data_IF_180300156761
#
_entry.id   IF_180300156761
#
_cell.length_a   1.000
_cell.length_b   1.000
_cell.length_c   1.000
_cell.angle_alpha   90.00
_cell.angle_beta   90.00
_cell.angle_gamma   90.00
#
_symmetry.space_group_name_H-M   'P 1'
#
loop_
_entity.id
_entity.type
_entity.pdbx_description
1 polymer ?
#
# COMPACT_ATOMS: atom_id res chain seq x y z
N UNK A 1 0.12 34.30 12.30
CA UNK A 1 -0.14 32.82 13.16
C UNK A 1 -1.44 32.02 12.48
N UNK A 2 -0.90 31.34 12.10
CA UNK A 2 -2.48 30.43 11.24
C UNK A 2 -3.23 31.70 9.58
N UNK A 3 -2.63 31.76 8.35
CA UNK A 3 -4.03 32.20 7.58
C UNK A 3 -3.00 31.88 6.19
N UNK A 4 -1.77 31.61 6.08
CA UNK A 4 -1.85 31.37 4.12
C UNK A 4 -1.92 29.77 4.02
N UNK A 5 -2.26 28.54 4.76
CA UNK A 5 -2.51 27.34 4.64
C UNK A 5 -3.46 27.15 3.59
N UNK A 6 -3.82 28.04 3.56
CA UNK A 6 -5.13 27.27 2.50
C UNK A 6 -5.73 28.00 1.05
N UNK A 7 -5.02 29.05 1.18
CA UNK A 7 -5.14 29.85 -0.02
C UNK A 7 -4.61 29.12 -1.65
N UNK A 8 -3.19 28.47 -1.54
CA UNK A 8 -2.41 28.14 -2.36
C UNK A 8 -2.74 26.76 -3.44
N UNK A 9 -3.87 26.01 -2.50
CA UNK A 9 -4.71 24.43 -3.11
C UNK A 9 -5.99 25.16 -4.54
N UNK A 10 -6.00 26.10 -4.71
CA UNK A 10 -7.19 26.63 -5.21
C UNK A 10 -6.51 27.06 -6.96
N UNK A 11 -5.32 27.40 -7.22
CA UNK A 11 -5.47 28.19 -8.93
C UNK A 11 -4.39 27.39 -10.15
N UNK A 12 -4.03 25.99 -9.92
CA UNK A 12 -3.22 25.25 -10.91
C UNK A 12 -4.52 24.36 -11.35
N UNK A 13 -5.17 24.54 -12.41
CA UNK A 13 -6.35 23.56 -13.32
C UNK A 13 -5.40 23.38 -14.38
N UNK A 14 -5.41 21.81 -14.40
CA UNK A 14 -5.82 21.41 -15.81
C UNK A 14 -4.54 22.00 -16.99
N UNK A 15 -3.61 20.20 -16.64
CA UNK A 15 -2.91 20.50 -18.12
C UNK A 15 -1.17 19.95 -18.29
N UNK A 16 -0.99 19.66 -17.00
CA UNK A 16 0.52 18.85 -17.09
C UNK A 16 0.85 18.21 -16.40
N UNK A 17 0.00 17.04 -15.76
CA UNK A 17 -0.26 16.29 -14.79
C UNK A 17 0.35 14.23 -15.12
N UNK A 18 1.14 14.28 -15.89
CA UNK A 18 1.31 12.89 -16.37
C UNK A 18 2.82 12.36 -16.75
N UNK A 19 3.52 13.73 -17.09
CA UNK A 19 4.89 14.07 -17.96
C UNK A 19 6.38 14.34 -17.29
N UNK A 20 5.82 14.71 -15.94
CA UNK A 20 6.87 15.33 -14.64
C UNK A 20 6.59 14.71 -13.69
N UNK A 21 6.01 13.21 -13.62
CA UNK A 21 6.18 12.54 -12.06
C UNK A 21 7.71 12.21 -12.05
N UNK A 22 8.36 12.54 -11.76
CA UNK A 22 10.27 12.65 -11.80
C UNK A 22 10.41 11.36 -11.22
N UNK A 23 11.40 10.11 -12.01
CA UNK A 23 12.71 10.00 -11.57
C UNK A 23 12.97 9.28 -10.05
N UNK A 24 11.73 8.77 -9.39
CA UNK A 24 11.52 8.58 -7.91
C UNK A 24 11.83 6.94 -8.08
N UNK A 25 12.82 5.98 -8.03
CA UNK A 25 12.59 4.84 -8.33
C UNK A 25 11.41 4.54 -6.65
N UNK A 26 10.81 3.57 -7.48
CA UNK A 26 9.40 3.43 -7.05
C UNK A 26 10.14 2.47 -5.76
N UNK A 27 9.68 2.28 -4.52
CA UNK A 27 10.18 1.85 -3.49
C UNK A 27 9.07 0.73 -2.97
N UNK A 28 9.88 -0.25 -1.92
CA UNK A 28 8.91 -1.27 -1.17
C UNK A 28 7.74 -0.29 -0.44
N UNK A 29 8.30 0.88 -0.09
CA UNK A 29 7.30 1.82 0.84
C UNK A 29 5.79 1.99 0.66
N UNK A 30 6.43 2.80 -1.21
CA UNK A 30 5.64 3.23 -1.81
C UNK A 30 3.90 2.08 -2.60
N UNK A 31 4.64 0.69 -2.42
CA UNK A 31 3.52 -0.39 -2.75
C UNK A 31 2.72 -0.85 -1.51
N UNK A 32 3.43 -0.18 -0.49
CA UNK A 32 2.37 -0.32 0.94
C UNK A 32 1.42 0.78 0.55
N UNK A 33 2.11 1.74 1.01
CA UNK A 33 1.29 3.01 1.15
C UNK A 33 0.31 3.11 -0.14
N UNK A 34 0.40 2.77 -1.49
CA UNK A 34 -0.53 2.59 -2.55
C UNK A 34 -1.65 1.80 -2.06
N UNK A 35 -1.61 0.41 -1.47
CA UNK A 35 -2.22 -0.45 -1.35
C UNK A 35 -3.06 0.00 0.09
N UNK A 36 -2.20 0.84 0.96
CA UNK A 36 -3.02 1.40 1.95
C UNK A 36 -4.14 2.15 1.58
N UNK A 37 -3.53 3.06 0.68
CA UNK A 37 -4.48 4.27 -0.15
C UNK A 37 -5.79 3.33 -0.71
N UNK A 38 -5.96 2.61 -1.83
CA UNK A 38 -6.77 1.55 -2.35
C UNK A 38 -7.92 1.02 -1.15
N UNK A 39 -7.08 0.52 -0.31
CA UNK A 39 -8.05 -0.23 0.82
C UNK A 39 -8.44 0.43 1.61
N UNK A 40 -7.93 1.95 1.99
CA UNK A 40 -9.09 2.93 2.94
C UNK A 40 -9.78 3.62 2.36
N UNK A 41 -9.92 3.59 0.66
CA UNK A 41 -10.77 4.29 0.02
C UNK A 41 -12.17 3.10 -0.42
N UNK A 42 -11.73 1.63 -0.50
CA UNK A 42 -12.65 0.63 -0.64
C UNK A 42 -13.54 0.65 0.76
N UNK A 43 -12.34 0.72 1.88
CA UNK A 43 -13.25 0.64 3.61
C UNK A 43 -14.40 2.11 3.25
N UNK A 44 -14.03 3.10 3.04
CA UNK A 44 -14.87 3.85 3.06
C UNK A 44 -16.49 3.94 2.17
N UNK A 45 -16.35 3.28 1.52
CA UNK A 45 -17.24 2.62 0.50
C UNK A 45 -18.46 1.98 1.14
N UNK A 46 -17.53 0.61 1.95
CA UNK A 46 -18.04 -0.56 2.63
C UNK A 46 -17.39 -0.54 3.84
N UNK A 47 -17.68 -0.13 5.19
CA UNK A 47 -16.74 -0.15 6.63
C UNK A 47 -17.68 -1.35 7.30
N UNK A 48 -18.86 -1.94 6.76
CA UNK A 48 -19.34 -3.29 7.50
C UNK A 48 -18.57 -4.29 7.14
N UNK A 49 -17.30 -4.72 5.59
CA UNK A 49 -16.70 -5.52 5.37
C UNK A 49 -15.34 -5.77 6.21
N UNK A 50 -15.47 -6.39 7.77
CA UNK A 50 -14.45 -6.63 8.27
C UNK A 50 -12.80 -6.90 7.22
N UNK A 51 -13.15 -7.80 6.43
CA UNK A 51 -11.82 -8.24 4.88
C UNK A 51 -11.11 -6.20 4.86
N UNK A 52 -11.66 -5.32 5.01
CA UNK A 52 -11.30 -3.90 4.64
C UNK A 52 -10.37 -3.80 5.95
N UNK A 53 -10.81 -3.74 7.26
CA UNK A 53 -10.32 -3.36 8.66
C UNK A 53 -9.08 -4.02 8.49
N UNK A 54 -9.44 -5.38 8.62
CA UNK A 54 -8.00 -6.75 8.81
C UNK A 54 -6.76 -6.69 7.90
N UNK A 55 -7.69 -5.89 6.12
CA UNK A 55 -6.46 -5.47 5.38
C UNK A 55 -5.49 -4.28 5.73
N UNK A 56 -6.24 -3.01 6.04
CA UNK A 56 -5.50 -1.94 6.34
C UNK A 56 -4.27 -2.65 7.70
N UNK A 57 -4.85 -3.40 8.81
CA UNK A 57 -4.34 -3.74 10.15
C UNK A 57 -2.98 -4.32 9.62
N UNK A 58 -3.08 -5.30 8.38
CA UNK A 58 -1.89 -6.23 7.65
C UNK A 58 -0.96 -5.34 7.27
N UNK A 59 -1.74 -4.22 6.28
CA UNK A 59 -0.62 -3.62 5.60
C UNK A 59 0.46 -2.35 6.63
N UNK A 60 -0.59 -1.75 7.93
CA UNK A 60 0.32 -0.92 8.23
C UNK A 60 1.01 -1.38 9.21
N UNK A 61 1.23 -3.20 9.54
CA UNK A 61 1.80 -3.97 10.22
C UNK A 61 3.09 -3.78 9.55
N UNK A 62 3.17 -4.34 7.84
CA UNK A 62 4.42 -3.83 7.00
C UNK A 62 4.86 -3.02 6.45
N UNK A 63 3.88 -1.73 6.37
CA UNK A 63 4.80 -0.50 6.48
C UNK A 63 5.41 -0.65 7.36
N UNK A 64 5.13 -0.39 8.90
CA UNK A 64 6.05 -0.25 10.19
C UNK A 64 7.42 -1.33 10.60
N UNK A 65 7.28 -2.50 9.98
CA UNK A 65 8.35 -3.02 9.64
C UNK A 65 9.17 -2.38 8.97
N UNK A 66 8.78 -1.99 7.81
CA UNK A 66 9.91 -1.44 6.64
C UNK A 66 10.48 -0.04 7.29
N UNK A 67 9.74 0.39 7.73
CA UNK A 67 10.29 1.71 8.77
C UNK A 67 11.08 1.30 9.81
N UNK A 68 11.10 0.38 10.26
CA UNK A 68 12.18 0.22 11.37
C UNK A 68 11.81 0.39 12.74
N UNK A 69 9.85 0.30 12.83
CA UNK A 69 9.05 0.89 13.95
C UNK A 69 8.71 -0.16 14.32
N UNK A 70 8.70 -1.36 13.62
CA UNK A 70 8.12 -2.84 14.25
C UNK A 70 9.95 -3.41 14.30
N UNK A 71 9.73 -4.46 15.12
CA UNK A 71 11.15 -4.98 15.43
C UNK A 71 10.60 -6.80 15.21
N UNK A 72 9.38 -7.02 16.14
CA UNK A 72 9.10 -8.29 15.82
C UNK A 72 8.20 -8.47 14.59
N UNK A 73 9.28 -9.43 13.93
CA UNK A 73 8.33 -9.84 12.44
C UNK A 73 7.71 -11.14 12.29
N UNK A 74 7.57 -11.56 13.57
CA UNK A 74 7.06 -13.34 13.46
C UNK A 74 5.45 -12.81 12.90
N UNK A 75 5.05 -12.35 13.16
CA UNK A 75 3.23 -11.58 12.30
C UNK A 75 3.53 -11.46 11.46
N UNK A 76 4.35 -11.24 10.33
CA UNK A 76 4.21 -11.83 8.92
C UNK A 76 4.10 -12.73 8.31
N UNK A 77 4.64 -13.83 8.69
CA UNK A 77 4.24 -15.59 8.60
C UNK A 77 2.78 -15.63 8.55
N UNK A 78 2.01 -15.04 9.44
CA UNK A 78 0.12 -15.34 9.47
C UNK A 78 0.01 -13.79 9.00
N UNK A 79 0.11 -13.35 8.10
CA UNK A 79 -0.32 -12.53 6.99
C UNK A 79 -1.38 -13.37 6.16
N UNK A 80 -2.63 -12.85 5.82
CA UNK A 80 -3.79 -13.50 5.37
C UNK A 80 -4.45 -12.59 4.29
N UNK A 81 -3.53 -11.47 4.37
CA UNK A 81 -4.08 -10.47 3.08
C UNK A 81 -3.98 -10.96 1.23
N UNK A 82 -2.24 -11.82 1.19
CA UNK A 82 -2.32 -12.28 0.73
C UNK A 82 -3.57 -13.36 -0.55
N UNK A 83 -4.19 -14.48 0.47
CA UNK A 83 -5.61 -15.29 0.48
C UNK A 83 -6.57 -14.02 -0.19
N UNK A 84 -6.88 -13.18 0.64
CA UNK A 84 -8.36 -12.43 0.47
C UNK A 84 -7.87 -11.72 -0.59
N UNK A 85 -6.44 -11.61 -1.19
CA UNK A 85 -6.34 -10.62 -2.68
C UNK A 85 -6.64 -11.35 -4.09
N UNK A 86 -6.44 -12.80 -3.87
CA UNK A 86 -6.84 -13.87 -4.85
C UNK A 86 -8.19 -14.48 -4.85
N UNK A 87 -8.79 -15.09 -3.61
CA UNK A 87 -10.09 -15.02 -3.66
C UNK A 87 -11.37 -14.46 -3.48
N UNK A 88 -11.06 -13.07 -2.89
CA UNK A 88 -11.83 -12.67 -3.07
C UNK A 88 -12.43 -11.24 -4.06
N UNK A 89 -11.39 -10.82 -3.92
CA UNK A 89 -11.04 -9.59 -4.88
C UNK A 89 -10.54 -9.58 -6.26
N UNK A 90 -9.87 -10.97 -6.69
CA UNK A 90 -9.62 -10.89 -8.10
C UNK A 90 -10.34 -10.38 -9.28
N UNK A 91 -11.72 -11.52 -8.78
CA UNK A 91 -12.87 -10.84 -10.19
C UNK A 91 -13.73 -9.74 -9.58
N UNK A 92 -13.68 -9.36 -8.45
CA UNK A 92 -14.50 -8.08 -8.35
C UNK A 92 -13.95 -6.65 -7.91
N UNK A 93 -12.61 -6.56 -7.61
CA UNK A 93 -11.57 -5.59 -7.46
C UNK A 93 -10.20 -5.74 -7.95
N UNK A 94 -10.08 -6.10 -9.23
CA UNK A 94 -8.62 -6.42 -9.42
C UNK A 94 -7.52 -5.61 -9.36
N UNK A 95 -7.75 -4.29 -9.00
CA UNK A 95 -7.08 -2.82 -8.44
C UNK A 95 -6.82 -3.76 -6.85
N UNK A 96 -7.29 -3.15 -6.03
CA UNK A 96 -7.53 -4.09 -4.99
C UNK A 96 -6.43 -5.52 -4.42
N UNK A 97 -6.89 -6.57 -5.61
CA UNK A 97 -6.06 -8.09 -5.53
C UNK A 97 -4.66 -7.41 -5.68
N UNK A 98 -4.49 -6.75 -7.11
CA UNK A 98 -2.99 -6.67 -7.19
C UNK A 98 -2.54 -6.28 -6.10
N UNK A 99 -3.01 -5.18 -5.41
CA UNK A 99 -2.07 -4.41 -4.38
C UNK A 99 -1.80 -4.93 -3.25
N UNK A 100 -2.73 -5.54 -2.67
CA UNK A 100 -2.86 -6.73 -1.49
C UNK A 100 -2.22 -7.49 -2.46
N UNK A 101 -1.89 -7.93 -2.95
CA UNK A 101 -0.90 -9.29 -3.80
C UNK A 101 0.77 -9.06 -3.88
N UNK A 102 0.86 -7.45 -4.21
CA UNK A 102 2.05 -6.94 -4.13
C UNK A 102 2.78 -6.88 -2.91
N UNK A 103 1.97 -6.08 -1.75
CA UNK A 103 2.13 -5.63 -0.31
C UNK A 103 2.07 -7.29 -0.13
N UNK A 104 1.35 -8.23 0.40
CA UNK A 104 2.06 -9.70 0.70
C UNK A 104 3.41 -10.32 0.10
N UNK A 105 3.62 -9.76 -1.15
CA UNK A 105 4.72 -10.48 -1.56
C UNK A 105 6.04 -9.54 -0.93
N UNK A 106 5.96 -8.09 -0.88
CA UNK A 106 6.34 -7.52 0.26
C UNK A 106 6.75 -8.14 1.30
N UNK A 107 6.05 -8.19 2.44
CA UNK A 107 5.80 -8.86 3.52
C UNK A 107 6.43 -10.21 3.52
N UNK A 108 6.20 -11.05 2.66
CA UNK A 108 6.16 -12.57 2.75
C UNK A 108 8.27 -12.46 2.43
N UNK A 109 9.00 -11.48 1.75
CA UNK A 109 10.20 -11.47 1.52
C UNK A 109 10.96 -11.38 2.52
N UNK A 110 10.06 -10.02 3.60
CA UNK A 110 11.06 -9.27 4.69
C UNK A 110 10.66 -10.73 5.67
N UNK A 111 9.80 -11.33 5.82
CA UNK A 111 9.63 -12.65 6.84
C UNK A 111 10.47 -13.80 6.32
N UNK A 112 11.11 -14.14 5.17
CA UNK A 112 12.04 -14.89 5.12
C UNK A 112 13.72 -14.61 4.90
N UNK A 113 13.91 -13.28 5.64
CA UNK A 113 15.28 -12.17 5.54
C UNK A 113 15.81 -12.26 4.26
N UNK A 114 14.74 -11.92 2.80
CA UNK A 114 15.59 -12.22 1.76
C UNK A 114 15.45 -10.47 1.41
N UNK A 115 16.60 -10.59 0.20
CA UNK A 115 16.71 -8.45 -0.13
C UNK A 115 15.20 -8.60 -1.17
N UNK A 116 14.51 -7.78 -0.63
CA UNK A 116 13.47 -6.97 -1.52
C UNK A 116 13.61 -7.08 -2.95
N UNK A 117 12.74 -7.84 -3.49
CA UNK A 117 12.40 -7.71 -5.26
C UNK A 117 11.29 -6.62 -5.29
N UNK A 118 10.97 -6.11 -5.79
CA UNK A 118 10.06 -5.21 -6.03
C UNK A 118 8.94 -5.71 -7.47
N UNK A 119 7.67 -5.45 -7.07
CA UNK A 119 6.82 -6.66 -8.43
C UNK A 119 6.70 -5.86 -9.49
N UNK A 120 7.93 -5.00 -9.92
CA UNK A 120 7.97 -4.12 -11.03
C UNK A 120 9.49 -5.11 -11.44
N UNK A 121 10.23 -5.20 -10.77
CA UNK A 121 11.07 -6.51 -11.30
C UNK A 121 12.57 -5.37 -11.18
N UNK A 122 12.62 -4.34 -10.56
CA UNK A 122 13.40 -3.37 -9.92
C UNK A 122 13.82 -3.79 -8.74
N UNK A 123 15.52 -3.23 -8.99
CA UNK A 123 15.78 -3.28 -6.89
C UNK A 123 15.03 -2.16 -6.21
N UNK A 124 14.54 -2.47 -5.55
CA UNK A 124 13.91 -1.50 -3.87
C UNK A 124 14.79 -0.10 -3.94
#
# INVERSE_FOLDING_TARGET
MFDDYVASRSYQTAGAGRDNLLKTPITALDYIDNAIAITALRYNGRPELQIYSSSLIQLQFIKNVLLGIEKDKARLHQLTIGAWAGKEFEANDPELASALGNAFYIGHQIAQGLKIQLPNGLPP
#
